data_IF_145843031320
#
_entry.id   IF_145843031320
#
_cell.length_a   1.000
_cell.length_b   1.000
_cell.length_c   1.000
_cell.angle_alpha   90.00
_cell.angle_beta   90.00
_cell.angle_gamma   90.00
#
_symmetry.space_group_name_H-M   'P 1'
#
loop_
_entity.id
_entity.type
_entity.pdbx_description
1 polymer ?
#
# COMPACT_ATOMS: atom_id res chain seq x y z
N UNK A 1 76.28 35.90 60.75
CA UNK A 1 75.93 36.25 59.33
C UNK A 1 74.47 36.72 59.36
N UNK A 2 73.55 37.64 59.93
CA UNK A 2 73.01 38.64 59.46
C UNK A 2 72.19 37.94 58.24
N UNK A 3 70.98 38.34 58.04
CA UNK A 3 70.29 39.14 57.12
C UNK A 3 68.95 39.22 57.29
N UNK A 4 68.27 39.95 57.73
CA UNK A 4 67.05 40.55 58.23
C UNK A 4 66.44 40.58 57.01
N UNK A 5 64.89 39.79 57.36
CA UNK A 5 64.24 40.04 56.75
C UNK A 5 63.19 41.58 56.97
N UNK A 6 63.64 42.79 55.84
CA UNK A 6 62.74 43.70 55.99
C UNK A 6 60.87 42.97 56.01
N UNK A 7 60.29 43.98 56.58
CA UNK A 7 59.14 43.57 56.53
C UNK A 7 58.10 44.63 55.30
N UNK A 8 57.38 44.47 54.55
CA UNK A 8 57.04 45.17 53.39
C UNK A 8 55.83 45.95 53.54
N UNK A 9 55.71 46.84 52.67
CA UNK A 9 54.18 47.42 53.25
C UNK A 9 53.31 47.01 52.82
N UNK A 10 52.01 46.91 53.74
CA UNK A 10 50.55 46.57 52.98
C UNK A 10 50.18 47.14 51.67
N UNK A 11 49.76 47.06 50.90
CA UNK A 11 49.76 47.05 49.32
C UNK A 11 48.26 47.36 49.55
N UNK A 12 47.86 48.79 49.55
CA UNK A 12 46.44 49.02 49.22
C UNK A 12 45.59 48.70 48.32
N UNK A 13 44.54 48.45 48.60
CA UNK A 13 43.83 47.56 47.56
C UNK A 13 43.52 48.44 46.35
N UNK A 14 43.86 48.29 44.90
CA UNK A 14 43.39 48.33 43.93
C UNK A 14 42.12 48.95 43.63
N UNK A 15 42.12 49.73 43.23
CA UNK A 15 40.05 49.83 42.66
C UNK A 15 39.65 48.77 41.77
N UNK A 16 39.20 48.11 42.48
CA UNK A 16 38.42 47.16 40.91
C UNK A 16 37.75 47.77 39.90
N UNK A 17 38.44 48.31 38.75
CA UNK A 17 37.90 48.19 37.58
C UNK A 17 36.36 47.90 37.46
N UNK A 18 35.26 47.98 37.30
CA UNK A 18 33.95 48.50 36.95
C UNK A 18 34.32 46.90 35.49
N UNK A 19 34.22 45.60 35.77
CA UNK A 19 33.72 44.76 34.58
C UNK A 19 32.71 45.33 33.54
N UNK A 20 32.71 45.83 32.59
CA UNK A 20 31.66 46.05 31.70
C UNK A 20 31.05 44.84 31.89
N UNK A 21 29.88 45.49 32.24
CA UNK A 21 28.53 44.22 32.27
C UNK A 21 27.75 44.10 30.80
N UNK A 22 27.91 42.94 30.44
CA UNK A 22 27.92 42.68 29.03
C UNK A 22 26.28 43.14 28.76
N UNK A 23 25.68 43.83 28.37
CA UNK A 23 24.54 44.18 27.98
C UNK A 23 23.96 43.33 27.38
N UNK A 24 22.54 43.47 27.47
CA UNK A 24 21.40 42.54 27.11
C UNK A 24 21.88 42.08 26.09
N UNK A 25 22.02 40.60 26.00
CA UNK A 25 22.12 39.68 24.70
C UNK A 25 20.93 39.93 24.29
N UNK A 26 20.75 40.75 23.14
CA UNK A 26 18.95 41.10 22.04
C UNK A 26 19.17 39.31 21.17
N UNK A 27 17.96 39.07 21.73
CA UNK A 27 17.72 37.75 21.25
C UNK A 27 17.44 37.83 19.31
N UNK A 28 18.69 36.98 18.95
CA UNK A 28 18.46 36.85 17.38
C UNK A 28 17.82 36.58 16.54
N UNK A 29 16.03 36.47 16.77
CA UNK A 29 14.98 36.33 16.33
C UNK A 29 15.09 36.51 14.83
N UNK A 30 15.65 37.70 14.20
CA UNK A 30 15.45 38.11 12.81
C UNK A 30 16.36 37.27 11.93
N UNK A 31 16.87 36.32 12.43
CA UNK A 31 18.61 35.47 12.21
C UNK A 31 17.74 34.60 11.81
N UNK A 32 17.40 33.67 12.77
CA UNK A 32 16.38 32.31 12.72
C UNK A 32 15.27 32.12 12.00
N UNK A 33 14.52 33.65 11.80
CA UNK A 33 13.23 33.93 10.96
C UNK A 33 13.64 33.19 9.79
N UNK A 34 14.83 34.45 9.12
CA UNK A 34 15.15 34.25 7.71
C UNK A 34 15.67 33.16 7.43
N UNK A 35 16.45 31.91 8.12
CA UNK A 35 16.89 30.81 7.89
C UNK A 35 15.68 30.20 7.60
N UNK A 36 14.67 29.96 8.79
CA UNK A 36 13.56 29.02 8.50
C UNK A 36 12.55 29.48 7.54
N UNK A 37 12.44 30.46 6.92
CA UNK A 37 11.65 31.05 5.88
C UNK A 37 12.71 30.72 4.50
N UNK A 38 13.83 30.59 4.67
CA UNK A 38 14.95 30.19 3.19
C UNK A 38 14.56 29.03 3.52
N UNK A 39 14.25 28.00 4.51
CA UNK A 39 14.50 26.73 4.24
C UNK A 39 13.02 26.11 3.55
N UNK A 40 12.06 26.75 4.31
CA UNK A 40 10.80 26.59 3.55
C UNK A 40 10.92 26.78 2.08
N UNK A 41 11.22 27.41 1.77
CA UNK A 41 11.28 28.46 0.67
C UNK A 41 11.91 26.93 -0.46
N UNK A 42 13.28 26.73 0.39
CA UNK A 42 13.89 25.60 -0.58
C UNK A 42 13.44 23.87 -0.35
N UNK A 43 11.87 23.74 0.70
CA UNK A 43 11.52 22.75 0.50
C UNK A 43 10.30 22.88 -0.65
N UNK A 44 9.58 23.73 -0.62
CA UNK A 44 8.88 24.22 -1.47
C UNK A 44 9.41 24.08 -3.16
N UNK A 45 11.07 24.93 -3.05
CA UNK A 45 11.38 24.77 -4.85
C UNK A 45 11.74 22.79 -5.09
N UNK A 46 11.96 22.70 -3.81
CA UNK A 46 12.36 20.95 -4.25
C UNK A 46 10.95 20.13 -4.25
N UNK A 47 10.11 19.98 -3.54
CA UNK A 47 8.65 20.16 -4.22
C UNK A 47 8.16 20.08 -5.40
N UNK A 48 8.78 21.25 -5.96
CA UNK A 48 8.18 21.93 -7.30
C UNK A 48 8.90 21.32 -8.16
N UNK A 49 9.94 20.63 -7.88
CA UNK A 49 11.01 20.29 -8.77
C UNK A 49 10.74 18.76 -8.98
N UNK A 50 10.63 18.14 -7.95
CA UNK A 50 9.67 17.10 -7.48
C UNK A 50 8.38 16.56 -8.74
N UNK A 51 7.45 17.50 -8.46
CA UNK A 51 6.47 17.22 -8.84
C UNK A 51 6.70 18.04 -10.43
N UNK A 52 7.20 18.74 -11.01
CA UNK A 52 8.10 19.04 -12.28
C UNK A 52 8.83 17.24 -13.20
N UNK A 53 9.25 16.82 -12.40
CA UNK A 53 10.33 15.85 -13.30
C UNK A 53 9.40 14.50 -12.54
N UNK A 54 8.08 14.27 -11.93
CA UNK A 54 7.02 13.42 -12.49
C UNK A 54 6.55 13.56 -13.16
N UNK A 55 6.19 15.30 -13.62
CA UNK A 55 4.69 15.43 -14.45
C UNK A 55 5.10 14.86 -15.94
N UNK A 56 6.87 15.69 -16.33
CA UNK A 56 7.28 15.56 -17.16
C UNK A 56 7.83 13.67 -17.70
N UNK A 57 8.46 12.91 -16.38
CA UNK A 57 8.30 10.99 -16.82
C UNK A 57 7.07 10.79 -17.02
N UNK A 58 5.59 11.22 -16.37
CA UNK A 58 4.49 10.70 -16.47
C UNK A 58 3.87 10.99 -17.91
N UNK A 59 3.71 12.67 -18.71
CA UNK A 59 3.69 12.62 -19.71
C UNK A 59 4.22 11.64 -20.72
N UNK A 60 5.73 12.17 -20.26
CA UNK A 60 6.60 10.94 -21.51
C UNK A 60 5.68 9.55 -21.73
N UNK A 61 5.57 9.12 -20.66
CA UNK A 61 5.19 7.29 -20.72
C UNK A 61 4.03 7.44 -20.90
N UNK A 62 2.83 8.53 -20.66
CA UNK A 62 1.54 8.35 -21.52
C UNK A 62 1.47 8.67 -23.00
N UNK A 63 2.84 9.64 -23.42
CA UNK A 63 2.86 10.40 -24.30
C UNK A 63 3.61 8.48 -25.60
N UNK A 64 4.61 7.94 -25.11
CA UNK A 64 4.42 6.63 -25.40
C UNK A 64 3.76 5.26 -25.48
N UNK A 65 3.01 5.38 -24.27
CA UNK A 65 1.66 4.35 -24.04
C UNK A 65 0.92 4.68 -25.34
N UNK A 66 0.45 5.91 -26.03
CA UNK A 66 -0.80 6.62 -27.16
C UNK A 66 -0.20 5.88 -28.35
N UNK A 67 1.41 5.44 -28.20
CA UNK A 67 1.14 5.12 -29.48
C UNK A 67 1.75 3.47 -29.70
N UNK A 68 1.14 2.78 -28.47
CA UNK A 68 1.38 1.20 -28.34
C UNK A 68 0.04 1.08 -28.61
N UNK A 69 -0.67 0.91 -29.88
CA UNK A 69 -1.72 0.28 -31.01
C UNK A 69 -1.93 -1.08 -30.36
N UNK A 70 -0.27 -1.06 -30.29
CA UNK A 70 -0.98 -3.21 -30.02
C UNK A 70 -0.87 -3.60 -28.40
N UNK A 71 -1.36 -2.59 -27.53
CA UNK A 71 -1.56 -3.00 -26.21
C UNK A 71 -0.44 -3.88 -25.48
N UNK A 72 0.67 -3.84 -26.01
CA UNK A 72 1.48 -5.00 -25.25
C UNK A 72 1.63 -4.05 -23.72
N UNK A 73 2.00 -3.08 -23.57
CA UNK A 73 2.78 -1.95 -23.08
C UNK A 73 1.37 -2.39 -21.79
N UNK A 74 0.02 -1.84 -22.09
CA UNK A 74 -1.02 -2.04 -20.96
C UNK A 74 -1.03 -2.97 -20.77
N UNK A 75 -1.13 -4.50 -21.50
CA UNK A 75 -0.96 -5.66 -21.02
C UNK A 75 0.23 -5.96 -20.15
N UNK A 76 1.31 -5.14 -19.94
CA UNK A 76 2.51 -5.20 -19.44
C UNK A 76 2.89 -4.98 -17.92
N UNK A 77 1.74 -3.53 -17.77
CA UNK A 77 1.93 -2.67 -16.84
C UNK A 77 0.38 -3.62 -16.01
N UNK A 78 -0.54 -4.15 -16.50
CA UNK A 78 -1.38 -4.77 -16.03
C UNK A 78 -0.90 -5.90 -15.18
N UNK A 79 -0.22 -6.65 -15.90
CA UNK A 79 0.61 -7.92 -15.63
C UNK A 79 1.33 -7.56 -14.56
N UNK A 80 2.57 -6.64 -14.30
CA UNK A 80 3.13 -6.13 -13.61
C UNK A 80 2.29 -5.85 -12.61
N UNK A 81 1.47 -5.27 -12.16
CA UNK A 81 0.62 -4.50 -11.24
C UNK A 81 -0.32 -5.68 -10.53
N UNK A 82 -1.27 -7.00 -11.11
CA UNK A 82 -1.35 -8.14 -10.51
C UNK A 82 -0.02 -8.96 -10.11
N UNK A 83 0.77 -8.97 -10.66
CA UNK A 83 2.08 -10.01 -9.58
C UNK A 83 2.38 -9.60 -8.36
N UNK A 84 2.63 -7.82 -8.57
CA UNK A 84 2.71 -7.39 -7.30
C UNK A 84 1.44 -7.33 -5.90
N UNK A 85 0.32 -7.38 -6.67
CA UNK A 85 -0.62 -7.54 -5.69
C UNK A 85 -0.78 -8.68 -5.34
N UNK A 86 -0.31 -9.74 -5.92
CA UNK A 86 -0.81 -10.97 -5.90
C UNK A 86 0.56 -11.13 -4.94
N UNK A 87 1.97 -10.84 -4.97
CA UNK A 87 2.85 -10.83 -3.50
C UNK A 87 2.19 -10.10 -3.11
N UNK A 88 1.73 -9.23 -2.54
CA UNK A 88 1.66 -8.29 -1.02
C UNK A 88 0.68 -8.57 -0.14
N UNK A 89 -0.10 -9.97 -0.88
CA UNK A 89 -1.01 -10.58 0.19
C UNK A 89 -0.27 -11.84 0.66
N UNK A 90 1.32 -11.52 1.64
CA UNK A 90 1.72 -12.01 2.14
C UNK A 90 1.27 -13.88 3.50
N UNK A 91 0.03 -13.46 3.44
CA UNK A 91 -0.53 -14.85 3.67
C UNK A 91 -1.25 -15.83 3.13
N UNK A 92 -1.80 -15.06 2.07
CA UNK A 92 -2.10 -16.20 0.85
C UNK A 92 -3.32 -17.00 1.53
N UNK A 93 -4.31 -16.36 2.10
CA UNK A 93 -5.34 -17.55 2.75
C UNK A 93 -6.61 -16.61 1.70
N UNK A 94 -6.35 -15.46 0.85
CA UNK A 94 -7.65 -15.10 0.17
C UNK A 94 -7.44 -15.10 -0.89
N UNK A 95 -8.96 -16.12 -1.48
CA UNK A 95 -9.05 -16.72 -2.38
C UNK A 95 -9.56 -16.01 -3.14
N UNK A 96 -10.65 -15.00 -3.07
CA UNK A 96 -11.31 -13.71 -4.35
C UNK A 96 -10.38 -12.62 -4.05
N UNK A 97 -9.99 -12.28 -5.21
CA UNK A 97 -9.43 -10.91 -5.35
C UNK A 97 -10.33 -9.76 -5.89
N UNK A 98 -11.31 -10.32 -5.89
CA UNK A 98 -12.64 -9.48 -6.38
C UNK A 98 -13.21 -8.73 -5.63
N UNK A 99 -13.75 -7.35 -6.20
CA UNK A 99 -14.82 -6.44 -5.19
C UNK A 99 -15.56 -7.60 -4.53
N UNK A 100 -16.40 -7.07 -3.58
CA UNK A 100 -17.94 -7.66 -2.71
C UNK A 100 -19.29 -6.59 -3.09
N UNK A 101 -19.89 -7.81 -2.99
CA UNK A 101 -21.24 -6.95 -3.06
C UNK A 101 -22.20 -7.47 -1.79
N UNK A 102 -23.41 -6.23 -1.35
CA UNK A 102 -24.21 -6.26 -0.43
C UNK A 102 -25.33 -6.09 -0.94
N UNK A 103 -26.31 -6.48 -0.14
CA UNK A 103 -27.60 -5.79 -0.76
C UNK A 103 -28.06 -5.01 0.56
N UNK A 104 -28.55 -3.68 1.15
CA UNK A 104 -28.70 -2.98 2.01
C UNK A 104 -29.76 -2.65 2.18
N UNK A 105 -31.15 -3.55 1.53
CA UNK A 105 -32.92 -3.91 1.03
C UNK A 105 -32.68 -4.55 2.72
N UNK A 106 -33.85 -3.81 3.92
CA UNK A 106 -33.92 -5.08 5.41
C UNK A 106 -34.49 -6.19 4.91
N UNK A 107 -35.14 -6.28 3.36
CA UNK A 107 -35.00 -7.55 2.88
C UNK A 107 -34.42 -8.62 2.28
N UNK A 108 -33.09 -7.89 2.44
CA UNK A 108 -32.25 -8.95 1.25
C UNK A 108 -31.99 -10.18 2.09
N UNK A 109 -31.85 -11.16 1.36
CA UNK A 109 -31.82 -12.52 1.56
C UNK A 109 -30.29 -12.76 1.97
N UNK A 110 -30.19 -12.96 2.96
CA UNK A 110 -29.02 -13.81 3.63
C UNK A 110 -28.67 -14.96 2.67
N UNK A 111 -27.62 -15.13 2.29
CA UNK A 111 -26.94 -16.22 1.73
C UNK A 111 -25.97 -17.24 2.72
N UNK A 112 -26.76 -18.23 2.96
CA UNK A 112 -25.70 -18.70 4.12
C UNK A 112 -24.61 -19.26 3.58
N UNK A 113 -23.49 -19.29 4.83
CA UNK A 113 -21.98 -19.83 4.02
C UNK A 113 -21.45 -20.66 5.02
N UNK A 114 -20.45 -21.48 5.12
CA UNK A 114 -19.69 -21.95 5.96
C UNK A 114 -18.80 -20.71 6.63
N UNK A 115 -18.69 -21.23 7.82
CA UNK A 115 -17.73 -20.36 8.80
C UNK A 115 -16.36 -19.91 8.31
N UNK A 116 -16.05 -21.04 7.31
CA UNK A 116 -14.52 -20.87 6.41
C UNK A 116 -14.83 -19.75 5.60
N UNK A 117 -15.93 -19.67 4.99
CA UNK A 117 -16.37 -18.21 3.96
C UNK A 117 -16.92 -16.81 4.57
N UNK A 118 -16.90 -16.91 5.68
CA UNK A 118 -17.09 -15.65 6.31
C UNK A 118 -16.52 -14.88 6.24
N UNK A 119 -14.81 -14.81 6.00
CA UNK A 119 -13.71 -13.68 5.87
C UNK A 119 -14.03 -13.21 4.60
N UNK A 120 -14.35 -13.87 3.70
CA UNK A 120 -14.78 -13.71 1.89
C UNK A 120 -16.61 -13.28 1.62
N UNK A 121 -16.79 -13.32 2.45
CA UNK A 121 -18.43 -12.89 2.25
C UNK A 121 -18.91 -12.21 1.23
N UNK A 122 -18.49 -10.76 1.48
CA UNK A 122 -18.89 -10.19 0.40
C UNK A 122 -18.22 -10.32 -0.92
N UNK A 123 -17.32 -11.01 -0.98
CA UNK A 123 -17.16 -11.64 -2.24
C UNK A 123 -17.79 -12.18 -3.14
N UNK A 124 -18.26 -13.49 -2.10
CA UNK A 124 -18.87 -14.34 -2.21
C UNK A 124 -20.61 -14.15 -2.59
N UNK A 125 -20.86 -13.27 -2.22
CA UNK A 125 -22.29 -12.64 -1.80
C UNK A 125 -22.26 -12.13 -3.31
N UNK A 126 -21.57 -11.37 -3.53
CA UNK A 126 -21.12 -10.82 -5.53
C UNK A 126 -21.01 -11.91 -6.31
N UNK A 127 -20.36 -13.32 -6.43
CA UNK A 127 -20.34 -14.12 -7.12
C UNK A 127 -21.63 -15.12 -6.76
N UNK A 128 -22.36 -15.10 -5.86
CA UNK A 128 -23.55 -15.80 -5.86
C UNK A 128 -25.15 -14.75 -7.07
N UNK A 129 -24.78 -13.83 -6.43
CA UNK A 129 -25.41 -12.85 -7.47
C UNK A 129 -25.59 -12.74 -8.73
N UNK A 130 -24.24 -12.81 -9.63
CA UNK A 130 -23.81 -12.87 -10.71
C UNK A 130 -24.25 -14.58 -11.39
N UNK A 131 -23.39 -15.40 -10.42
CA UNK A 131 -23.36 -16.56 -11.21
C UNK A 131 -24.84 -17.00 -11.27
N UNK A 132 -25.81 -16.80 -9.93
CA UNK A 132 -27.09 -17.46 -10.26
C UNK A 132 -28.31 -16.62 -11.32
N UNK A 133 -27.49 -15.22 -11.59
CA UNK A 133 -28.25 -14.55 -13.09
C UNK A 133 -28.75 -15.28 -13.62
N UNK A 134 -28.21 -16.30 -14.55
CA UNK A 134 -28.57 -17.22 -16.04
C UNK A 134 -29.54 -17.85 -15.07
N UNK A 135 -29.47 -18.53 -13.90
CA UNK A 135 -30.88 -19.06 -14.12
C UNK A 135 -30.09 -20.67 -12.93
N UNK A 136 -30.52 -21.87 -12.57
CA UNK A 136 -29.93 -22.73 -11.76
C UNK A 136 -28.98 -23.37 -12.85
N UNK A 137 -27.81 -23.69 -12.10
CA UNK A 137 -26.49 -24.39 -12.75
C UNK A 137 -26.43 -25.16 -12.43
N UNK A 138 -27.09 -26.21 -11.87
CA UNK A 138 -27.28 -27.95 -11.78
C UNK A 138 -27.35 -28.70 -12.66
N UNK A 139 -25.87 -29.39 -12.96
CA UNK A 139 -25.69 -30.15 -13.83
C UNK A 139 -25.15 -29.70 -14.44
N UNK A 140 -24.52 -28.62 -15.19
CA UNK A 140 -24.01 -27.80 -16.48
C UNK A 140 -22.54 -27.88 -15.99
N UNK A 141 -22.02 -27.95 -16.86
CA UNK A 141 -21.06 -27.70 -17.08
C UNK A 141 -20.36 -26.41 -17.66
N UNK A 142 -19.66 -25.38 -16.53
CA UNK A 142 -19.80 -24.12 -16.26
C UNK A 142 -17.57 -23.80 -16.70
N UNK A 143 -18.00 -22.73 -17.47
CA UNK A 143 -16.49 -21.48 -17.63
C UNK A 143 -16.05 -20.69 -17.04
N UNK A 144 -15.55 -20.24 -15.99
CA UNK A 144 -15.03 -18.84 -15.44
C UNK A 144 -13.88 -18.38 -16.15
N UNK A 145 -14.21 -17.73 -16.86
CA UNK A 145 -12.90 -16.93 -17.58
C UNK A 145 -12.40 -15.58 -16.80
N UNK A 146 -11.63 -15.44 -16.35
CA UNK A 146 -10.65 -14.83 -15.16
C UNK A 146 -10.68 -14.94 -14.19
N UNK A 147 -10.62 -16.28 -13.75
CA UNK A 147 -10.76 -17.51 -12.30
C UNK A 147 -9.98 -17.11 -11.22
N UNK A 148 -9.01 -16.40 -11.59
CA UNK A 148 -8.11 -15.83 -10.89
C UNK A 148 -7.45 -16.50 -9.68
N UNK A 149 -7.67 -16.75 -8.36
CA UNK A 149 -7.34 -17.65 -7.29
C UNK A 149 -8.09 -18.61 -7.14
N UNK A 150 -9.15 -18.68 -7.94
CA UNK A 150 -10.16 -20.06 -7.85
C UNK A 150 -11.33 -19.18 -6.64
N UNK A 151 -11.40 -18.30 -5.58
CA UNK A 151 -12.49 -18.48 -4.73
C UNK A 151 -13.41 -18.33 -5.35
N UNK A 152 -14.30 -17.35 -6.26
CA UNK A 152 -15.65 -17.64 -7.21
C UNK A 152 -16.06 -19.17 -7.67
N UNK A 153 -14.90 -19.54 -8.37
CA UNK A 153 -15.14 -20.81 -9.11
C UNK A 153 -15.14 -22.36 -8.02
N UNK A 154 -14.56 -22.15 -6.37
CA UNK A 154 -14.95 -22.43 -5.69
C UNK A 154 -15.95 -22.82 -4.80
N UNK A 155 -16.62 -21.63 -5.00
CA UNK A 155 -18.22 -21.04 -4.52
C UNK A 155 -18.89 -21.60 -5.12
N UNK A 156 -19.21 -21.03 -6.45
CA UNK A 156 -20.21 -21.97 -7.55
C UNK A 156 -20.27 -23.50 -7.33
N UNK A 157 -18.80 -24.36 -7.29
CA UNK A 157 -19.04 -25.63 -7.18
C UNK A 157 -19.33 -26.09 -5.98
N UNK A 158 -19.35 -25.30 -5.10
CA UNK A 158 -19.76 -25.80 -3.54
C UNK A 158 -21.08 -25.83 -3.60
N UNK A 159 -21.65 -24.25 -3.36
CA UNK A 159 -23.15 -23.85 -3.06
C UNK A 159 -23.87 -23.42 -4.62
N UNK A 160 -23.86 -23.63 -5.85
CA UNK A 160 -24.47 -23.96 -6.84
C UNK A 160 -24.49 -25.06 -7.60
N UNK A 161 -23.86 -26.10 -7.33
CA UNK A 161 -23.88 -27.39 -7.87
C UNK A 161 -23.67 -27.93 -9.24
N UNK A 162 -22.96 -26.93 -10.12
CA UNK A 162 -22.74 -27.79 -11.48
C UNK A 162 -22.15 -28.90 -11.68
N UNK A 163 -22.43 -29.73 -12.72
CA UNK A 163 -22.22 -30.88 -12.65
C UNK A 163 -20.32 -30.95 -12.70
N UNK A 164 -19.50 -29.45 -13.83
CA UNK A 164 -18.39 -29.06 -13.52
C UNK A 164 -18.03 -27.48 -13.92
N UNK A 165 -16.77 -27.66 -12.74
CA UNK A 165 -16.99 -26.06 -12.77
C UNK A 165 -15.48 -26.21 -13.04
N UNK A 166 -14.72 -25.38 -14.75
CA UNK A 166 -13.92 -25.37 -14.82
C UNK A 166 -12.94 -23.62 -14.77
N UNK A 167 -12.01 -23.28 -14.40
CA UNK A 167 -11.62 -21.88 -14.17
C UNK A 167 -10.61 -21.59 -14.70
N UNK A 168 -10.16 -20.80 -15.89
CA UNK A 168 -9.22 -20.33 -16.90
C UNK A 168 -9.13 -18.51 -16.29
N UNK A 169 -7.29 -18.29 -15.95
CA UNK A 169 -6.81 -17.34 -15.58
C UNK A 169 -5.36 -17.45 -16.60
N UNK A 170 -5.22 -15.68 -17.06
CA UNK A 170 -4.03 -15.55 -17.83
C UNK A 170 -2.81 -16.01 -16.47
N UNK A 171 -2.63 -15.57 -15.16
CA UNK A 171 -1.72 -15.37 -14.00
C UNK A 171 -1.69 -17.07 -13.88
N UNK A 172 -0.34 -17.05 -14.49
CA UNK A 172 0.13 -18.75 -14.48
C UNK A 172 0.30 -19.33 -12.86
N UNK A 173 0.64 -17.84 -12.00
CA UNK A 173 0.63 -17.87 -10.36
C UNK A 173 -0.61 -18.20 -9.61
N UNK A 174 -1.59 -17.45 -9.97
CA UNK A 174 -3.11 -18.09 -9.49
C UNK A 174 -3.74 -19.34 -10.05
N UNK A 175 -3.18 -19.90 -11.12
CA UNK A 175 -3.47 -21.30 -11.59
C UNK A 175 -3.08 -22.30 -10.52
N UNK A 176 -1.55 -22.15 -10.08
CA UNK A 176 -0.92 -22.71 -9.69
C UNK A 176 -1.20 -22.46 -8.29
N UNK A 177 -1.16 -21.52 -7.55
CA UNK A 177 -1.94 -21.68 -5.97
C UNK A 177 -3.21 -22.28 -5.47
N UNK A 178 -4.00 -22.12 -6.56
CA UNK A 178 -5.18 -22.94 -6.74
C UNK A 178 -5.19 -24.45 -6.76
N UNK A 179 -4.06 -24.75 -8.40
CA UNK A 179 -3.61 -26.25 -8.13
C UNK A 179 -3.24 -26.73 -7.33
N UNK A 180 -2.29 -26.16 -5.86
CA UNK A 180 -1.81 -26.69 -4.85
C UNK A 180 -2.96 -26.95 -3.86
N UNK A 181 -3.51 -25.66 -3.98
CA UNK A 181 -4.54 -25.46 -3.14
C UNK A 181 -5.74 -27.17 -3.05
N UNK A 182 -6.25 -27.25 -4.46
CA UNK A 182 -7.19 -28.28 -4.37
C UNK A 182 -6.75 -29.80 -4.32
N UNK A 183 -5.10 -29.60 -4.70
CA UNK A 183 -4.27 -31.09 -4.45
C UNK A 183 -4.53 -31.24 -2.43
N UNK A 184 -3.75 -30.18 -1.59
CA UNK A 184 -4.01 -30.25 -0.65
C UNK A 184 -5.40 -30.95 -0.13
N UNK A 185 -6.81 -30.33 -0.57
CA UNK A 185 -8.02 -30.66 0.00
C UNK A 185 -8.24 -32.17 -0.39
N UNK A 186 -8.20 -32.21 -1.94
CA UNK A 186 -8.29 -34.08 -2.30
C UNK A 186 -6.68 -34.75 -2.98
N UNK A 187 -6.09 -34.96 -1.77
CA UNK A 187 -4.53 -35.55 -2.70
C UNK A 187 -5.50 -36.78 -3.30
N UNK A 188 -4.42 -36.60 -4.68
CA UNK A 188 -4.56 -38.07 -5.74
C UNK A 188 -4.58 -38.97 -4.88
N UNK A 189 -5.54 -40.04 -5.11
CA UNK A 189 -5.24 -41.27 -4.65
C UNK A 189 -4.48 -42.14 -5.46
#
# INVERSE_FOLDING_TARGET
>A
MLFGRKSSPRASPLPLKKSDDPGPIKPKKKCTLKMLALGLVGIMFFRFFLTMAGRIVFSTFVFVASFDKSGSLDRFVNHAFYQILDGLDTQGELTCMNWGYVDLSPDAPKIEMDASDEPERWCLQMYNKIASAPGDLTGLNVLEVGSGRGGGSSYTKRYLHPAKMTGLDYSSKAVDFLTRKTRQKHPRR
#
